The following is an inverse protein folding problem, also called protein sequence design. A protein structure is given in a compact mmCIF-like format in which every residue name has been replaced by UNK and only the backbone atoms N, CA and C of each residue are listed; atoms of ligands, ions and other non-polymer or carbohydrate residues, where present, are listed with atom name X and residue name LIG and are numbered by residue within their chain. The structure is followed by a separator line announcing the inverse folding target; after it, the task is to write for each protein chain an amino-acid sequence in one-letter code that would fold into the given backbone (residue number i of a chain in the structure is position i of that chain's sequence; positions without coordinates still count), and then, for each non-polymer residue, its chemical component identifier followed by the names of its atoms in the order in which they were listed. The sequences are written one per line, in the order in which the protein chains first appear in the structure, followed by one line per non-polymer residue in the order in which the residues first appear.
data_IF_510479994085
#
_entry.id   IF_510479994085
#
_cell.length_a   1.000
_cell.length_b   1.000
_cell.length_c   1.000
_cell.angle_alpha   90.00
_cell.angle_beta   90.00
_cell.angle_gamma   90.00
#
_symmetry.space_group_name_H-M   'P 1'
#
loop_
_entity.id
_entity.type
_entity.pdbx_description
1 polymer ?
#
# COMPACT_ATOMS: atom_id res chain seq x y z
N UNK A 1 26.85 -34.50 26.71
CA UNK A 1 25.73 -34.76 26.50
C UNK A 1 24.76 -33.22 27.20
N UNK A 2 23.99 -33.17 26.39
CA UNK A 2 23.11 -32.24 26.69
C UNK A 2 21.66 -32.94 27.42
N UNK A 3 21.27 -32.06 28.57
CA UNK A 3 20.41 -32.61 29.47
C UNK A 3 19.05 -32.53 28.63
N UNK A 4 18.36 -33.55 28.91
CA UNK A 4 16.89 -33.77 28.48
C UNK A 4 16.41 -32.29 28.99
N UNK A 5 16.16 -31.68 29.71
CA UNK A 5 15.57 -30.39 31.03
C UNK A 5 16.45 -29.10 29.68
N UNK A 6 17.28 -29.19 29.36
CA UNK A 6 18.09 -27.94 28.51
C UNK A 6 17.57 -27.96 26.77
N UNK A 7 17.16 -29.06 26.43
CA UNK A 7 16.72 -29.22 25.06
C UNK A 7 15.29 -28.28 25.28
N UNK A 8 14.58 -29.33 25.99
CA UNK A 8 13.00 -28.25 26.08
C UNK A 8 12.82 -27.05 26.58
N UNK A 9 14.11 -26.36 27.50
CA UNK A 9 13.76 -25.01 27.28
C UNK A 9 14.20 -24.39 26.01
N UNK A 10 15.59 -24.73 25.47
CA UNK A 10 15.32 -24.60 23.79
C UNK A 10 14.47 -24.82 22.65
N UNK A 11 13.99 -26.10 22.94
CA UNK A 11 12.72 -25.53 22.40
C UNK A 11 11.32 -24.84 22.82
N UNK A 12 11.27 -24.67 24.00
CA UNK A 12 10.28 -23.45 24.52
C UNK A 12 10.76 -21.75 23.89
N UNK A 13 11.97 -21.58 24.06
CA UNK A 13 12.71 -20.26 23.51
C UNK A 13 12.56 -19.92 21.69
N UNK A 14 12.55 -21.17 21.22
CA UNK A 14 12.21 -21.00 19.90
C UNK A 14 10.77 -21.20 19.12
N UNK A 15 9.98 -21.72 20.34
CA UNK A 15 8.83 -21.49 20.28
C UNK A 15 7.70 -20.04 20.25
N UNK A 16 8.64 -19.42 21.43
CA UNK A 16 8.15 -18.27 21.88
C UNK A 16 8.92 -17.62 20.64
N UNK A 17 9.92 -17.26 20.21
CA UNK A 17 10.11 -16.69 19.30
C UNK A 17 9.28 -16.89 18.05
N UNK A 18 9.10 -17.79 17.39
CA UNK A 18 8.47 -17.99 16.39
C UNK A 18 7.04 -17.48 16.31
N UNK A 19 6.30 -17.42 17.45
CA UNK A 19 5.06 -16.62 18.00
C UNK A 19 5.13 -15.37 18.33
N UNK A 20 5.96 -14.49 18.58
CA UNK A 20 6.65 -13.08 18.49
C UNK A 20 6.68 -12.78 16.94
N UNK A 21 7.25 -13.48 16.20
CA UNK A 21 7.72 -13.21 14.73
C UNK A 21 6.56 -13.32 13.98
N UNK A 22 5.81 -14.38 14.38
CA UNK A 22 4.22 -14.52 13.78
C UNK A 22 3.43 -12.87 14.07
N UNK A 23 3.07 -12.75 14.99
CA UNK A 23 2.61 -11.47 15.88
C UNK A 23 2.82 -10.22 14.83
N UNK A 24 4.13 -10.34 14.97
CA UNK A 24 5.12 -8.87 14.74
C UNK A 24 4.54 -8.78 13.08
N UNK A 25 4.38 -9.80 12.24
CA UNK A 25 4.36 -9.55 11.03
C UNK A 25 2.77 -9.35 10.55
N UNK A 26 2.02 -9.94 11.75
CA UNK A 26 0.09 -9.50 11.33
C UNK A 26 -0.08 -8.19 11.90
N UNK A 27 0.46 -7.76 12.74
CA UNK A 27 0.65 -6.26 13.74
C UNK A 27 0.73 -5.58 12.35
N UNK A 28 2.17 -5.83 12.11
CA UNK A 28 2.95 -4.99 10.36
C UNK A 28 1.68 -4.75 9.58
N UNK A 29 1.17 -6.16 9.11
CA UNK A 29 0.30 -5.95 7.85
C UNK A 29 -0.83 -5.55 8.23
N UNK A 30 -1.43 -5.47 9.75
CA UNK A 30 -2.11 -4.83 9.77
C UNK A 30 -2.17 -3.01 10.03
N UNK A 31 -1.08 -2.55 10.18
CA UNK A 31 -0.79 -1.13 10.15
C UNK A 31 -0.63 -0.94 8.74
N UNK A 32 -0.10 -1.37 7.83
CA UNK A 32 0.18 -1.15 6.43
C UNK A 32 -1.47 -0.96 5.69
N UNK A 33 -2.47 -2.14 6.58
CA UNK A 33 -3.40 -1.70 5.41
C UNK A 33 -4.38 -0.84 6.04
N UNK A 34 -4.37 -0.77 7.40
CA UNK A 34 -5.00 0.79 8.45
C UNK A 34 -3.88 2.15 7.84
N UNK A 35 -3.51 1.95 7.75
CA UNK A 35 -2.96 2.91 6.93
C UNK A 35 -2.92 3.57 5.43
N UNK A 36 -3.44 2.43 4.61
CA UNK A 36 -3.25 2.71 3.44
C UNK A 36 -5.65 2.51 3.21
N UNK A 37 -5.58 2.40 4.37
CA UNK A 37 -7.55 2.21 4.39
C UNK A 37 -7.83 3.45 4.58
N UNK A 38 -6.83 4.44 5.66
CA UNK A 38 -6.97 5.21 6.49
C UNK A 38 -6.59 6.93 5.52
N UNK A 39 -5.93 6.52 4.92
CA UNK A 39 -5.84 6.91 3.48
C UNK A 39 -6.83 7.86 2.11
N UNK A 40 -7.73 6.62 2.69
CA UNK A 40 -9.08 6.65 1.71
C UNK A 40 -10.04 7.86 1.81
N UNK A 41 -9.93 8.09 3.26
CA UNK A 41 -10.87 8.89 3.56
C UNK A 41 -10.94 11.12 3.08
N UNK A 42 -9.78 10.77 2.14
CA UNK A 42 -9.23 12.58 2.01
C UNK A 42 -9.90 12.99 0.54
N UNK A 43 -10.56 13.90 0.41
CA UNK A 43 -10.42 14.42 -1.51
C UNK A 43 -9.23 14.56 -2.16
N UNK A 44 -8.92 13.79 -3.16
CA UNK A 44 -7.71 14.36 -3.72
C UNK A 44 -7.65 15.38 -4.99
N UNK A 45 -7.35 16.26 -5.12
CA UNK A 45 -7.65 17.01 -7.12
C UNK A 45 -6.49 15.78 -7.68
N UNK A 46 -6.76 16.36 -8.91
CA UNK A 46 -5.85 15.33 -10.16
C UNK A 46 -4.82 15.54 -9.79
N UNK A 47 -4.02 16.66 -9.52
CA UNK A 47 -2.93 16.92 -9.17
C UNK A 47 -2.12 16.14 -8.48
N UNK A 48 -2.52 16.00 -7.29
CA UNK A 48 -2.21 15.22 -6.06
C UNK A 48 -2.27 13.72 -6.37
N UNK A 49 -3.82 13.38 -7.15
CA UNK A 49 -3.92 11.77 -7.55
C UNK A 49 -2.53 11.52 -8.50
N UNK A 50 -1.97 12.21 -9.31
CA UNK A 50 -1.26 12.62 -10.11
C UNK A 50 0.35 12.01 -9.77
N UNK A 51 0.73 12.92 -8.69
CA UNK A 51 1.76 12.66 -8.06
C UNK A 51 2.17 11.70 -7.07
N UNK A 52 0.84 11.02 -6.63
CA UNK A 52 1.05 9.55 -6.09
C UNK A 52 1.31 9.10 -6.81
N UNK A 53 0.49 8.69 -8.34
CA UNK A 53 0.64 7.80 -9.19
C UNK A 53 1.95 7.61 -9.49
N UNK A 54 2.68 8.82 -9.64
CA UNK A 54 3.93 8.90 -10.70
C UNK A 54 4.82 8.16 -9.25
N UNK A 55 5.00 8.38 -8.51
CA UNK A 55 5.79 7.81 -7.51
C UNK A 55 5.74 6.36 -7.14
N UNK A 56 4.36 6.16 -7.29
CA UNK A 56 4.37 4.06 -7.42
C UNK A 56 4.84 3.78 -8.96
N UNK A 57 4.52 4.32 -10.01
CA UNK A 57 4.37 4.16 -11.16
C UNK A 57 6.07 3.61 -11.40
N UNK A 58 7.08 4.50 -10.67
CA UNK A 58 8.38 4.21 -10.83
C UNK A 58 9.38 3.85 -10.08
N UNK A 59 8.44 2.95 -9.35
CA UNK A 59 8.98 1.48 -9.01
C UNK A 59 8.82 0.19 -9.44
N UNK A 60 7.47 0.92 -10.93
CA UNK A 60 7.68 -0.13 -11.33
C UNK A 60 8.63 0.24 -13.19
N UNK A 61 8.80 1.10 -13.35
CA UNK A 61 8.99 1.45 -14.19
C UNK A 61 9.15 2.59 -14.68
N UNK A 62 11.09 3.63 -14.46
CA UNK A 62 11.10 4.64 -14.87
C UNK A 62 10.45 5.52 -15.86
N UNK A 63 10.44 4.97 -17.07
CA UNK A 63 9.96 5.38 -18.46
C UNK A 63 8.60 5.23 -18.52
N UNK A 64 7.39 4.87 -17.14
CA UNK A 64 6.26 4.83 -17.34
C UNK A 64 5.68 6.46 -17.72
N UNK A 65 4.93 6.74 -18.30
CA UNK A 65 4.10 7.47 -18.58
C UNK A 65 2.25 7.54 -18.43
N UNK A 66 1.90 8.83 -17.58
CA UNK A 66 0.58 8.77 -17.47
C UNK A 66 -0.41 8.48 -19.03
N UNK A 67 -1.26 7.53 -18.85
CA UNK A 67 -2.10 7.30 -20.19
C UNK A 67 -3.38 7.73 -20.19
N UNK A 68 -3.59 7.98 -18.87
CA UNK A 68 -5.47 8.67 -18.41
C UNK A 68 -5.13 8.49 -17.16
N UNK A 69 -6.52 9.23 -16.98
CA UNK A 69 -6.76 9.66 -15.33
C UNK A 69 -8.53 9.54 -15.75
N UNK A 70 -8.87 9.16 -14.54
CA UNK A 70 -10.69 9.13 -14.51
C UNK A 70 -11.19 9.22 -13.23
N UNK A 71 -12.26 9.73 -12.89
CA UNK A 71 -12.85 9.89 -11.68
C UNK A 71 -14.07 9.25 -11.78
N UNK A 72 -14.05 8.40 -10.34
CA UNK A 72 -14.63 6.91 -10.72
C UNK A 72 -15.98 7.83 -9.68
N UNK A 73 -16.11 8.67 -8.93
CA UNK A 73 -16.77 9.30 -8.27
C UNK A 73 -17.96 10.30 -8.59
N UNK A 74 -18.01 10.15 -9.36
CA UNK A 74 -19.36 10.97 -10.03
C UNK A 74 -20.12 11.90 -9.49
N UNK A 75 -20.82 10.29 -8.60
CA UNK A 75 -22.19 10.11 -8.08
C UNK A 75 -21.91 10.15 -6.50
N UNK A 76 -20.62 10.47 -6.28
CA UNK A 76 -20.32 10.26 -4.45
C UNK A 76 -19.99 11.71 -3.95
N UNK A 77 -20.42 12.90 -4.80
CA UNK A 77 -19.81 14.41 -4.29
C UNK A 77 -18.40 14.91 -4.85
N UNK A 78 -18.19 15.98 -4.79
CA UNK A 78 -17.14 16.83 -4.84
C UNK A 78 -17.17 17.55 -5.85
N UNK A 79 -15.83 18.49 -6.09
CA UNK A 79 -15.81 19.68 -6.83
C UNK A 79 -15.61 19.37 -8.19
N UNK A 80 -16.56 19.63 -9.40
CA UNK A 80 -16.24 19.79 -10.75
C UNK A 80 -14.99 20.99 -10.65
N UNK A 81 -14.29 20.89 -11.82
CA UNK A 81 -13.17 21.81 -12.47
C UNK A 81 -11.71 21.60 -12.20
N UNK A 82 -11.04 22.64 -12.27
CA UNK A 82 -9.51 22.66 -12.00
C UNK A 82 -8.47 22.29 -10.76
N UNK A 83 -9.84 22.62 -9.72
CA UNK A 83 -9.50 22.62 -8.77
C UNK A 83 -10.88 21.39 -7.77
N UNK A 84 -11.31 20.79 -8.82
CA UNK A 84 -12.52 19.59 -8.27
C UNK A 84 -11.38 19.06 -7.28
N UNK A 85 -12.06 18.53 -6.17
CA UNK A 85 -11.55 16.91 -5.60
C UNK A 85 -12.37 16.21 -5.81
N UNK A 86 -11.95 15.00 -5.69
CA UNK A 86 -12.50 13.18 -5.97
C UNK A 86 -11.40 12.39 -4.96
N UNK A 87 -12.63 11.15 -3.98
CA UNK A 87 -12.54 10.21 -3.81
C UNK A 87 -11.51 9.33 -4.71
N UNK A 88 -11.76 9.28 -5.32
CA UNK A 88 -11.40 7.77 -5.95
C UNK A 88 -11.21 8.74 -7.55
N UNK A 89 -9.75 8.00 -8.11
CA UNK A 89 -8.84 8.31 -8.91
C UNK A 89 -8.46 7.16 -9.49
N UNK A 90 -8.68 6.69 -10.82
CA UNK A 90 -8.59 5.57 -11.70
C UNK A 90 -6.87 6.30 -12.53
N UNK A 91 -5.72 5.98 -12.08
CA UNK A 91 -4.44 6.42 -13.11
C UNK A 91 -4.15 5.05 -13.77
N UNK A 92 -3.99 5.30 -15.02
CA UNK A 92 -3.50 4.46 -16.27
C UNK A 92 -2.05 5.10 -16.62
N UNK A 93 -0.75 3.82 -16.67
CA UNK A 93 0.40 4.41 -16.65
C UNK A 93 1.01 3.39 -18.20
N UNK A 94 1.45 3.40 -18.98
CA UNK A 94 2.36 2.72 -19.66
C UNK A 94 3.78 2.74 -19.96
N UNK A 95 4.29 1.81 -20.14
CA UNK A 95 5.62 2.14 -20.97
C UNK A 95 5.45 1.27 -21.91
N UNK A 96 5.85 2.19 -23.28
CA UNK A 96 6.22 1.68 -24.08
C UNK A 96 7.38 1.04 -24.69
N UNK A 97 8.48 0.37 -23.98
CA UNK A 97 9.30 0.23 -23.91
C UNK A 97 9.51 -1.11 -23.39
N UNK A 98 8.35 -1.89 -22.62
CA UNK A 98 7.75 -2.90 -22.08
C UNK A 98 6.72 -3.67 -22.74
N UNK A 99 6.25 -3.35 -23.51
CA UNK A 99 5.11 -3.99 -24.37
C UNK A 99 5.95 -5.27 -25.63
#
# INVERSE_FOLDING_TARGET
MISKKKIQWMILTVVIILIVFISYKYFFRETIKNEAESKVATELTMNEAIEIGRVKVKEWSKEANLLKIISQDETMGGTRGETGKRYIWNLYFSDPKKW
#
